data_IF_463514342494
#
_entry.id   IF_463514342494
#
_cell.length_a   1.000
_cell.length_b   1.000
_cell.length_c   1.000
_cell.angle_alpha   90.00
_cell.angle_beta   90.00
_cell.angle_gamma   90.00
#
_symmetry.space_group_name_H-M   'P 1'
#
loop_
_entity.id
_entity.type
_entity.pdbx_description
1 polymer ?
#
# COMPACT_ATOMS: atom_id res chain seq x y z
N UNK A 1 -3.60 11.43 1.55
CA UNK A 1 -3.23 11.81 2.97
C UNK A 1 -1.45 12.24 2.73
N UNK A 2 -0.66 11.50 2.09
CA UNK A 2 0.39 11.96 1.89
C UNK A 2 0.35 13.37 1.11
N UNK A 3 0.21 12.99 -0.16
CA UNK A 3 -0.25 14.41 -1.14
C UNK A 3 -0.77 15.63 -0.01
N UNK A 4 -1.81 15.68 0.67
CA UNK A 4 -2.18 16.88 1.81
C UNK A 4 -0.90 16.83 2.94
N UNK A 5 0.14 16.18 2.78
CA UNK A 5 1.17 16.28 3.78
C UNK A 5 2.26 17.27 2.96
N UNK A 6 1.81 17.45 1.57
CA UNK A 6 3.29 17.87 0.71
C UNK A 6 3.90 16.42 0.08
N UNK A 7 3.79 15.54 0.32
CA UNK A 7 4.67 14.31 -0.14
C UNK A 7 3.84 13.40 -1.15
N UNK A 8 4.48 13.38 -2.84
CA UNK A 8 3.87 12.36 -3.51
C UNK A 8 4.83 10.95 -3.18
N UNK A 9 3.83 10.28 -3.17
CA UNK A 9 4.34 8.77 -3.39
C UNK A 9 4.55 8.00 -4.64
N UNK A 10 5.15 7.62 -5.54
CA UNK A 10 5.52 7.13 -6.70
C UNK A 10 5.91 5.43 -6.38
N UNK A 11 6.40 5.32 -5.49
CA UNK A 11 6.76 3.65 -5.15
C UNK A 11 5.56 2.69 -4.49
N UNK A 12 4.20 3.01 -4.88
CA UNK A 12 3.30 2.63 -3.95
C UNK A 12 2.76 1.01 -5.07
N UNK A 13 3.38 1.10 -6.51
CA UNK A 13 2.92 -0.29 -7.30
C UNK A 13 4.27 -0.93 -6.93
N UNK A 14 4.97 -0.43 -6.57
CA UNK A 14 6.27 -1.69 -6.06
C UNK A 14 6.38 -2.03 -4.44
N UNK A 15 6.05 -1.23 -3.83
CA UNK A 15 5.03 -1.85 -2.43
C UNK A 15 3.63 -2.57 -2.52
N UNK A 16 2.91 -2.41 -3.21
CA UNK A 16 1.83 -3.67 -3.81
C UNK A 16 2.64 -4.80 -4.26
N UNK A 17 3.85 -4.83 -4.89
CA UNK A 17 4.39 -6.10 -5.51
C UNK A 17 5.07 -6.52 -4.39
N UNK A 18 5.85 -6.22 -3.26
CA UNK A 18 6.75 -6.24 -2.33
C UNK A 18 5.19 -7.59 -1.40
N UNK A 19 4.47 -6.28 -1.07
CA UNK A 19 3.21 -6.88 0.47
C UNK A 19 2.42 -8.25 -0.54
N UNK A 20 1.86 -8.23 -1.91
CA UNK A 20 1.27 -9.65 -2.97
C UNK A 20 2.79 -10.65 -2.63
N UNK A 21 3.73 -10.06 -3.11
CA UNK A 21 4.89 -11.16 -2.68
C UNK A 21 5.27 -12.24 -1.61
N UNK A 22 5.27 -11.59 -0.49
CA UNK A 22 5.39 -11.58 0.49
C UNK A 22 4.41 -12.26 1.08
N UNK A 23 2.80 -11.99 1.24
CA UNK A 23 1.29 -12.96 0.96
C UNK A 23 1.59 -14.08 0.62
N UNK A 24 2.05 -14.17 -1.00
CA UNK A 24 1.67 -15.13 -1.62
C UNK A 24 3.11 -16.92 -0.99
N UNK A 25 4.23 -16.08 -0.99
CA UNK A 25 4.94 -16.62 -0.45
C UNK A 25 4.77 -17.45 0.96
N UNK A 26 3.93 -16.68 1.85
CA UNK A 26 3.32 -17.19 3.24
C UNK A 26 2.22 -18.11 2.59
N UNK A 27 1.48 -18.18 1.89
CA UNK A 27 0.45 -18.63 1.49
C UNK A 27 0.77 -20.47 1.13
N UNK A 28 1.76 -19.99 -0.44
CA UNK A 28 3.16 -20.99 -1.15
C UNK A 28 3.72 -21.84 -0.35
N UNK A 29 4.77 -21.45 0.79
CA UNK A 29 5.55 -21.74 1.21
C UNK A 29 6.85 -21.80 0.21
N UNK A 30 7.37 -23.34 0.32
CA UNK A 30 8.09 -23.53 -0.78
C UNK A 30 8.05 -23.73 -2.17
N UNK A 31 6.50 -24.02 -2.30
CA UNK A 31 6.14 -24.58 -3.48
C UNK A 31 5.26 -23.63 -4.24
N UNK A 32 5.57 -23.17 -5.69
CA UNK A 32 5.10 -22.34 -6.49
C UNK A 32 3.64 -22.41 -6.87
N UNK A 33 3.60 -23.73 -6.92
CA UNK A 33 2.33 -24.59 -6.96
C UNK A 33 1.54 -25.26 -6.07
N UNK A 34 0.99 -24.61 -5.04
CA UNK A 34 0.18 -25.58 -3.63
C UNK A 34 -0.75 -26.09 -4.07
N UNK A 35 -1.27 -27.30 -3.96
CA UNK A 35 -2.68 -27.99 -3.74
C UNK A 35 -3.38 -27.23 -2.75
N UNK A 36 -2.55 -26.93 -1.51
CA UNK A 36 -3.66 -26.70 -0.32
C UNK A 36 -2.52 -25.29 0.51
N UNK A 37 -3.42 -24.41 1.02
CA UNK A 37 -3.05 -23.43 1.45
C UNK A 37 -1.83 -23.49 3.08
N UNK A 38 -0.50 -23.49 2.87
CA UNK A 38 0.31 -23.85 3.65
C UNK A 38 0.07 -22.73 4.99
N UNK A 39 -0.80 -21.77 4.53
CA UNK A 39 -0.98 -21.09 6.20
C UNK A 39 -2.48 -19.96 5.55
N UNK A 40 -3.02 -19.75 6.97
CA UNK A 40 -4.22 -18.85 7.06
C UNK A 40 -3.89 -17.39 6.11
N UNK A 41 -5.23 -17.39 5.82
CA UNK A 41 -5.17 -16.29 4.40
C UNK A 41 -4.69 -15.10 5.31
N UNK A 42 -5.45 -15.12 6.78
CA UNK A 42 -5.24 -14.15 7.79
C UNK A 42 -3.68 -13.64 7.97
N UNK A 43 -3.16 -15.01 8.30
CA UNK A 43 -2.04 -14.77 8.93
C UNK A 43 -0.95 -14.12 7.38
N UNK A 44 -0.99 -14.43 6.43
CA UNK A 44 -0.40 -13.95 5.21
C UNK A 44 -0.84 -12.72 5.36
N UNK A 45 -2.26 -12.58 5.51
CA UNK A 45 -2.36 -10.83 5.30
C UNK A 45 -1.75 -9.56 6.35
N UNK A 46 -1.65 -10.30 7.29
CA UNK A 46 -0.94 -9.54 8.71
C UNK A 46 0.46 -9.53 7.98
N UNK A 47 0.95 -10.63 7.64
CA UNK A 47 2.79 -10.07 7.65
C UNK A 47 2.57 -9.35 6.64
N UNK A 48 2.08 -9.27 5.47
CA UNK A 48 2.04 -8.50 3.92
C UNK A 48 1.90 -7.09 4.43
N UNK A 49 0.91 -6.58 5.74
CA UNK A 49 0.32 -5.59 6.59
C UNK A 49 1.63 -4.67 7.16
N UNK A 50 2.71 -5.63 7.50
CA UNK A 50 3.86 -5.70 8.70
C UNK A 50 4.76 -5.04 7.67
N UNK A 51 5.13 -6.03 6.63
CA UNK A 51 5.96 -5.74 5.52
C UNK A 51 6.09 -4.87 4.58
N UNK A 52 4.72 -4.13 3.78
CA UNK A 52 3.96 -2.87 3.39
C UNK A 52 4.15 -1.82 4.92
N UNK A 53 3.90 -1.91 5.77
CA UNK A 53 4.13 -0.54 6.73
C UNK A 53 5.87 -0.62 7.06
N UNK A 54 6.52 -1.35 6.95
CA UNK A 54 8.12 -1.11 7.22
C UNK A 54 8.33 -0.28 5.95
N UNK A 55 8.14 -1.18 4.88
CA UNK A 55 8.26 -0.09 3.36
C UNK A 55 8.27 1.39 3.64
N UNK A 56 6.60 1.77 3.79
CA UNK A 56 6.33 3.13 4.07
C UNK A 56 6.89 3.66 4.89
N UNK A 57 7.64 3.04 6.36
CA UNK A 57 8.20 3.72 7.12
C UNK A 57 9.50 3.93 6.80
N UNK A 58 10.33 3.07 5.44
CA UNK A 58 11.39 3.51 5.09
C UNK A 58 11.46 4.61 4.19
N UNK A 59 10.34 4.51 3.39
CA UNK A 59 10.34 5.98 2.79
C UNK A 59 9.81 6.93 3.22
N UNK A 60 8.95 7.01 4.62
CA UNK A 60 8.87 7.98 5.61
C UNK A 60 10.09 8.35 6.31
N UNK A 61 11.23 7.62 6.39
CA UNK A 61 12.46 8.50 7.24
C UNK A 61 13.23 8.65 5.75
N UNK A 62 12.87 8.61 4.80
CA UNK A 62 14.01 9.09 3.62
C UNK A 62 13.57 10.65 3.49
N UNK A 63 11.76 10.94 3.33
CA UNK A 63 11.35 11.66 2.85
C UNK A 63 11.38 12.43 4.12
N UNK A 64 11.17 12.47 5.80
CA UNK A 64 11.01 13.21 6.97
C UNK A 64 12.35 13.54 7.63
N UNK A 65 13.02 12.54 7.55
CA UNK A 65 13.93 12.65 8.36
C UNK A 65 15.19 12.90 7.66
N UNK A 66 15.69 12.27 6.09
CA UNK A 66 16.71 12.68 5.64
C UNK A 66 16.54 14.35 4.33
N UNK A 67 15.22 14.56 4.48
CA UNK A 67 14.82 15.71 3.46
C UNK A 67 15.03 15.39 2.26
N UNK A 68 15.02 13.93 1.58
CA UNK A 68 15.46 13.95 0.23
C UNK A 68 13.94 14.27 -0.23
N UNK A 69 13.95 14.73 -1.75
CA UNK A 69 12.34 14.96 -2.42
C UNK A 69 11.72 13.83 -2.35
N UNK A 70 10.19 14.10 -1.82
CA UNK A 70 9.29 12.47 -2.10
C UNK A 70 9.55 12.03 -3.50
N UNK A 71 9.65 12.67 -4.48
CA UNK A 71 9.11 12.06 -6.01
C UNK A 71 10.34 11.30 -6.55
N UNK A 72 12.01 11.67 -5.66
CA UNK A 72 13.17 11.06 -5.96
C UNK A 72 13.48 9.94 -5.17
N UNK A 73 12.74 9.87 -3.64
CA UNK A 73 13.14 8.68 -2.81
C UNK A 73 12.37 7.71 -3.19
N UNK A 74 11.14 7.61 -3.36
CA UNK A 74 10.18 7.09 -3.83
C UNK A 74 10.40 6.50 -5.70
N UNK A 75 11.06 6.97 -6.43
CA UNK A 75 11.51 6.57 -8.09
C UNK A 75 12.34 5.23 -7.36
N UNK A 76 13.53 5.79 -6.59
CA UNK A 76 14.63 5.16 -6.43
C UNK A 76 13.89 3.48 -5.99
N UNK A 77 12.78 3.80 -4.99
CA UNK A 77 12.09 2.53 -4.25
C UNK A 77 10.98 1.87 -4.88
N UNK A 78 10.94 2.70 -6.26
CA UNK A 78 9.43 1.91 -7.31
C UNK A 78 10.73 1.05 -8.06
N UNK A 79 11.60 1.00 -8.69
CA UNK A 79 12.56 0.46 -9.33
C UNK A 79 13.40 -1.03 -8.32
N UNK A 80 13.78 -0.36 -7.22
CA UNK A 80 14.54 -1.49 -5.95
C UNK A 80 13.12 -2.31 -5.72
N UNK A 81 12.05 -2.35 -5.20
CA UNK A 81 10.95 -2.92 -4.68
C UNK A 81 10.15 -3.99 -5.69
N UNK A 82 10.67 -3.49 -6.99
CA UNK A 82 10.30 -4.76 -7.79
C UNK A 82 11.09 -5.89 -8.07
N UNK A 83 12.43 -5.68 -7.79
CA UNK A 83 13.61 -6.15 -7.86
C UNK A 83 13.61 -7.17 -6.60
N UNK A 84 13.42 -6.54 -4.99
CA UNK A 84 13.15 -6.86 -3.77
C UNK A 84 11.89 -8.11 -4.40
N UNK A 85 11.16 -7.93 -5.18
CA UNK A 85 9.49 -8.64 -5.04
C UNK A 85 10.17 -9.81 -5.44
N UNK A 86 10.86 -9.85 -6.92
CA UNK A 86 11.10 -10.44 -7.51
C UNK A 86 11.65 -11.71 -6.92
N UNK A 87 13.40 -11.31 -6.06
CA UNK A 87 13.58 -12.38 -4.92
C UNK A 87 13.34 -12.99 -4.17
N UNK A 88 12.03 -12.56 -3.28
CA UNK A 88 11.22 -12.98 -2.34
C UNK A 88 10.78 -14.93 -3.01
N UNK A 89 10.36 -14.56 -4.20
CA UNK A 89 10.24 -15.54 -4.63
C UNK A 89 11.08 -16.15 -5.69
N UNK A 90 11.97 -15.84 -5.43
CA UNK A 90 13.22 -16.68 -6.55
C UNK A 90 12.97 -16.60 -8.11
N UNK A 91 12.44 -15.33 -8.24
CA UNK A 91 11.85 -15.27 -9.80
C UNK A 91 10.77 -16.19 -10.00
N UNK A 92 10.31 -17.18 -9.22
CA UNK A 92 9.15 -17.82 -9.69
C UNK A 92 7.82 -17.32 -9.76
N UNK A 93 7.43 -17.53 -10.47
CA UNK A 93 5.59 -16.62 -10.34
C UNK A 93 4.87 -17.50 -9.51
N UNK A 94 4.30 -17.76 -8.30
CA UNK A 94 3.51 -18.40 -7.66
C UNK A 94 2.10 -18.42 -7.58
N UNK A 95 1.45 -19.32 -7.77
CA UNK A 95 0.07 -19.43 -8.28
C UNK A 95 -0.80 -20.28 -6.84
N UNK A 96 -1.69 -19.28 -6.30
CA UNK A 96 -2.80 -20.06 -5.85
C UNK A 96 -4.40 -20.47 -6.30
N UNK A 97 -4.84 -21.85 -6.30
CA UNK A 97 -5.77 -22.23 -6.75
C UNK A 97 -6.87 -22.57 -5.82
N UNK A 98 -6.84 -21.71 -4.57
CA UNK A 98 -7.67 -22.25 -3.65
C UNK A 98 -8.89 -20.79 -3.98
N UNK A 99 -10.52 -21.19 -4.07
CA UNK A 99 -11.57 -20.65 -4.25
C UNK A 99 -11.42 -19.57 -3.19
N UNK A 100 -11.16 -19.73 -1.97
CA UNK A 100 -11.60 -19.12 -0.52
C UNK A 100 -10.76 -17.69 -0.79
N UNK A 101 -9.47 -17.54 -1.56
CA UNK A 101 -8.67 -16.53 -1.88
C UNK A 101 -9.05 -15.28 -2.59
N UNK A 102 -9.64 -16.78 -3.95
CA UNK A 102 -10.13 -15.86 -5.03
C UNK A 102 -11.41 -15.22 -4.94
N UNK A 103 -12.06 -15.52 -3.33
CA UNK A 103 -13.25 -14.38 -3.17
C UNK A 103 -12.89 -13.54 -2.97
N UNK A 104 -11.81 -12.83 -2.24
CA UNK A 104 -11.09 -11.39 -2.22
C UNK A 104 -11.16 -10.40 -2.74
N UNK A 105 -11.09 -11.18 -4.66
CA UNK A 105 -11.17 -10.56 -5.52
C UNK A 105 -12.12 -10.08 -6.66
N UNK A 106 -12.76 -11.42 -6.26
CA UNK A 106 -13.88 -11.77 -7.52
C UNK A 106 -15.16 -11.66 -7.17
N UNK A 107 -16.21 -11.85 -7.31
CA UNK A 107 -17.83 -11.71 -7.03
C UNK A 107 -18.52 -12.61 -6.22
N UNK A 108 -19.06 -12.11 -5.44
CA UNK A 108 -19.93 -12.91 -4.07
C UNK A 108 -20.92 -13.50 -5.02
N UNK A 109 -21.50 -14.95 -4.61
CA UNK A 109 -22.97 -15.40 -5.66
C UNK A 109 -23.55 -14.77 -5.14
N UNK A 110 -24.40 -14.35 -6.15
CA UNK A 110 -25.70 -13.70 -5.94
C UNK A 110 -25.42 -11.87 -5.59
N UNK A 111 -24.80 -11.89 -5.51
CA UNK A 111 -24.45 -10.54 -5.51
C UNK A 111 -23.40 -9.52 -6.98
N UNK A 112 -24.26 -8.62 -7.90
CA UNK A 112 -23.47 -8.22 -9.10
C UNK A 112 -22.70 -7.03 -8.85
N UNK A 113 -22.11 -7.07 -8.02
CA UNK A 113 -21.15 -5.83 -7.22
C UNK A 113 -19.47 -6.64 -6.89
N UNK A 114 -18.86 -6.40 -7.26
CA UNK A 114 -17.30 -7.08 -7.10
C UNK A 114 -17.02 -7.08 -5.65
N UNK A 115 -16.47 -7.65 -4.98
CA UNK A 115 -16.21 -8.13 -3.44
C UNK A 115 -14.98 -7.25 -2.94
N UNK A 116 -14.36 -6.79 -3.94
CA UNK A 116 -12.91 -5.30 -3.97
C UNK A 116 -13.72 -3.85 -4.12
N UNK A 117 -15.01 -4.12 -4.38
CA UNK A 117 -15.55 -2.53 -4.07
C UNK A 117 -15.94 -2.33 -2.48
N UNK A 118 -16.49 -3.59 -1.66
CA UNK A 118 -16.75 -3.22 -0.30
C UNK A 118 -15.22 -3.08 0.47
N UNK A 119 -14.29 -3.78 0.41
CA UNK A 119 -12.88 -3.61 0.67
C UNK A 119 -12.84 -2.20 0.53
N UNK A 120 -12.57 -1.95 -0.71
CA UNK A 120 -12.20 -0.32 -1.05
C UNK A 120 -13.17 1.12 -0.28
N UNK A 121 -14.48 0.21 0.06
CA UNK A 121 -15.59 1.37 1.03
C UNK A 121 -15.41 1.11 2.07
N UNK A 122 -14.84 0.04 2.32
CA UNK A 122 -14.62 0.13 4.04
C UNK A 122 -13.14 0.96 4.06
N UNK A 123 -12.03 0.53 3.63
CA UNK A 123 -11.09 0.89 3.57
C UNK A 123 -11.22 2.25 3.69
N UNK A 124 -11.70 2.95 2.48
CA UNK A 124 -11.65 4.75 2.28
C UNK A 124 -12.43 5.14 3.88
N UNK A 125 -13.83 4.56 4.05
CA UNK A 125 -15.05 4.97 5.62
C UNK A 125 -13.48 4.94 6.84
N UNK A 126 -12.96 3.42 6.85
CA UNK A 126 -11.57 3.86 8.23
C UNK A 126 -11.03 4.85 7.98
N UNK A 127 -10.10 5.29 7.15
CA UNK A 127 -9.65 6.37 6.93
C UNK A 127 -10.32 7.72 7.45
N UNK A 128 -11.41 8.12 6.52
CA UNK A 128 -12.11 9.06 6.43
C UNK A 128 -12.37 9.39 8.02
N UNK A 129 -12.86 8.18 8.84
CA UNK A 129 -13.34 8.39 10.08
C UNK A 129 -11.51 8.34 11.10
N UNK A 130 -10.93 8.36 10.29
CA UNK A 130 -9.33 8.14 11.12
C UNK A 130 -9.18 10.11 11.27
N UNK A 131 -9.03 10.06 9.76
CA UNK A 131 -8.75 11.76 9.68
C UNK A 131 -9.72 12.77 10.09
N UNK A 132 -10.74 12.42 10.21
CA UNK A 132 -12.22 13.36 10.55
C UNK A 132 -12.10 13.40 12.28
N UNK A 133 -12.02 12.24 13.19
CA UNK A 133 -12.42 12.54 14.59
C UNK A 133 -10.55 12.26 15.24
N UNK A 134 -9.42 11.90 14.37
CA UNK A 134 -8.44 12.37 15.17
C UNK A 134 -7.88 13.85 15.02
N UNK A 135 -7.03 14.11 15.52
CA UNK A 135 -5.94 15.37 15.11
C UNK A 135 -5.30 14.70 14.23
N UNK A 136 -5.24 13.95 13.41
CA UNK A 136 -3.85 13.19 12.56
C UNK A 136 -4.60 14.56 11.17
N UNK A 137 -5.72 14.51 10.93
CA UNK A 137 -6.35 15.09 9.48
C UNK A 137 -5.55 16.16 9.67
N UNK A 138 -6.41 17.68 10.62
CA UNK A 138 -5.91 18.42 11.16
C UNK A 138 -4.43 18.54 10.89
N UNK A 139 -3.37 18.19 11.56
CA UNK A 139 -1.95 18.15 11.63
C UNK A 139 -1.55 17.79 10.10
N UNK A 140 -2.00 16.63 9.28
CA UNK A 140 -1.62 16.54 7.71
C UNK A 140 -1.83 18.21 7.66
N UNK A 141 -2.97 18.32 7.27
CA UNK A 141 -3.01 19.67 6.36
C UNK A 141 -2.73 20.67 6.51
N UNK A 142 -2.63 20.94 8.20
CA UNK A 142 -1.11 21.98 9.00
C UNK A 142 0.44 21.96 8.26
N UNK A 143 0.56 21.06 8.05
CA UNK A 143 2.21 20.47 7.74
C UNK A 143 2.10 20.52 6.41
N UNK A 144 1.18 20.36 5.43
CA UNK A 144 0.81 20.52 4.04
C UNK A 144 1.19 22.14 3.37
N UNK A 145 0.11 23.08 4.65
CA UNK A 145 -0.03 23.89 3.55
C UNK A 145 1.55 25.05 4.03
N UNK A 146 1.93 24.58 5.51
CA UNK A 146 2.94 25.80 5.86
C UNK A 146 3.81 24.90 7.42
N UNK A 147 4.87 24.45 6.72
CA UNK A 147 5.92 23.73 7.85
C UNK A 147 6.88 24.43 8.64
N UNK A 148 7.20 25.57 8.53
CA UNK A 148 7.19 26.56 9.34
C UNK A 148 6.83 26.93 10.30
N UNK A 149 5.44 26.97 9.63
CA UNK A 149 3.99 27.92 10.79
C UNK A 149 3.56 26.59 11.65
N UNK A 150 3.52 25.46 11.18
CA UNK A 150 3.11 24.23 11.94
C UNK A 150 4.10 23.89 13.34
N UNK A 151 5.71 24.41 13.02
CA UNK A 151 7.01 24.18 13.89
C UNK A 151 7.09 24.82 14.70
N UNK A 152 6.36 26.21 14.48
CA UNK A 152 5.74 27.38 15.23
C UNK A 152 4.74 27.29 16.41
N UNK A 153 3.88 26.04 15.97
CA UNK A 153 2.81 26.20 16.56
C UNK A 153 2.91 24.87 17.34
N UNK A 154 3.63 24.36 17.61
CA UNK A 154 5.25 23.31 18.76
C UNK A 154 4.21 21.88 17.53
N UNK A 155 4.10 21.46 16.81
CA UNK A 155 3.65 20.74 15.96
C UNK A 155 5.34 20.35 15.11
N UNK A 156 5.10 18.73 15.45
CA UNK A 156 6.33 17.90 14.84
C UNK A 156 6.35 17.47 13.26
N UNK A 157 6.65 18.17 12.56
CA UNK A 157 6.46 18.17 10.58
C UNK A 157 7.00 17.01 10.73
N UNK A 158 7.81 16.54 10.70
CA UNK A 158 9.18 15.40 10.44
C UNK A 158 8.13 14.32 10.78
N UNK A 159 7.40 14.20 11.87
CA UNK A 159 6.82 13.23 12.52
C UNK A 159 5.12 12.45 11.93
N UNK A 160 4.74 13.68 11.35
CA UNK A 160 3.61 13.73 11.03
C UNK A 160 3.98 13.37 9.65
N UNK A 161 4.72 13.52 8.93
CA UNK A 161 5.14 12.95 7.50
C UNK A 161 5.49 11.33 7.94
N UNK A 162 6.35 11.39 8.63
CA UNK A 162 7.00 9.57 8.51
C UNK A 162 5.50 9.09 9.16
N UNK A 163 4.47 9.11 9.76
CA UNK A 163 3.03 8.66 9.78
C UNK A 163 2.20 8.54 8.63
N UNK A 164 2.22 9.59 7.78
CA UNK A 164 1.32 9.42 6.47
C UNK A 164 2.02 8.68 5.88
N UNK A 165 3.23 8.19 5.55
CA UNK A 165 4.13 6.68 4.84
C UNK A 165 3.63 5.85 5.66
N UNK A 166 3.72 5.66 6.74
CA UNK A 166 3.08 4.38 7.46
C UNK A 166 1.59 4.00 7.27
N UNK A 167 0.98 5.02 7.20
CA UNK A 167 -0.68 5.07 7.00
C UNK A 167 -0.60 4.25 5.51
N UNK A 168 -0.19 4.94 4.56
CA UNK A 168 -0.08 4.63 3.02
C UNK A 168 0.51 2.91 2.93
N UNK A 169 1.54 2.74 3.73
CA UNK A 169 1.77 1.35 3.75
C UNK A 169 0.69 1.06 3.98
N UNK A 170 -0.22 0.50 4.71
CA UNK A 170 -1.05 -0.28 5.35
C UNK A 170 -2.02 0.02 4.19
N UNK A 171 -2.58 1.09 3.54
CA UNK A 171 -3.65 1.14 2.35
C UNK A 171 -3.08 -0.19 1.30
N UNK A 172 -1.75 -0.04 1.02
CA UNK A 172 -1.06 -0.55 0.31
C UNK A 172 -1.38 -2.35 0.26
N UNK A 173 -0.97 -2.32 1.49
CA UNK A 173 -1.34 -3.73 1.77
C UNK A 173 -2.47 -4.66 1.71
N UNK A 174 -3.56 -3.41 1.68
CA UNK A 174 -4.94 -3.95 1.53
C UNK A 174 -5.46 -4.05 -0.08
N UNK A 175 -4.28 -3.03 -0.55
CA UNK A 175 -4.18 -2.83 -2.59
C UNK A 175 -4.03 -3.92 -3.09
N UNK A 176 -2.61 -5.38 -2.35
CA UNK A 176 -1.78 -6.06 -2.47
C UNK A 176 -3.19 -7.33 -2.66
N UNK A 177 -3.40 -7.54 -1.21
CA UNK A 177 -4.63 -8.53 -1.33
C UNK A 177 -5.53 -8.44 -2.47
N UNK A 178 -6.08 -7.24 -2.50
CA UNK A 178 -7.45 -7.44 -3.90
C UNK A 178 -6.75 -7.52 -4.92
N UNK A 179 -5.68 -7.41 -5.53
CA UNK A 179 -4.91 -7.33 -6.94
C UNK A 179 -4.47 -8.67 -6.53
N UNK A 180 -3.89 -9.44 -5.66
CA UNK A 180 -2.94 -11.11 -6.07
C UNK A 180 -4.46 -11.59 -5.85
N UNK A 181 -5.48 -11.39 -4.85
CA UNK A 181 -6.46 -12.78 -5.17
C UNK A 181 -7.07 -12.63 -6.03
N UNK A 182 -7.43 -11.28 -7.27
CA UNK A 182 -7.95 -11.23 -7.96
C UNK A 182 -7.35 -12.44 -9.66
N UNK A 183 -5.96 -11.67 -9.11
CA UNK A 183 -5.38 -12.58 -10.39
C UNK A 183 -4.73 -13.85 -9.68
N UNK A 184 -5.20 -14.44 -8.68
CA UNK A 184 -4.66 -16.13 -7.98
C UNK A 184 -3.15 -16.00 -8.38
N UNK A 185 -2.40 -14.76 -8.67
CA UNK A 185 -0.85 -15.01 -9.15
C UNK A 185 -0.13 -13.81 -8.90
N UNK A 186 0.93 -13.74 -8.85
CA UNK A 186 1.80 -12.39 -8.71
C UNK A 186 2.80 -12.41 -9.95
N UNK A 187 2.82 -11.71 -10.74
CA UNK A 187 3.78 -11.32 -12.10
C UNK A 187 4.52 -9.86 -11.61
N UNK A 188 5.89 -9.71 -10.71
CA UNK A 188 6.15 -8.74 -9.82
C UNK A 188 6.44 -7.44 -11.02
N UNK A 189 6.76 -7.70 -12.26
CA UNK A 189 7.30 -6.50 -13.14
C UNK A 189 6.34 -6.10 -13.75
N UNK A 190 5.02 -6.34 -13.57
CA UNK A 190 3.29 -6.11 -14.32
C UNK A 190 2.51 -5.75 -13.26
N UNK A 191 2.50 -6.50 -11.91
CA UNK A 191 1.17 -6.16 -11.03
C UNK A 191 1.89 -4.28 -10.45
N UNK A 192 0.35 -4.00 -10.70
CA UNK A 192 0.30 -2.65 -10.14
C UNK A 192 1.10 -1.84 -11.16
N UNK A 193 1.42 -1.99 -12.15
CA UNK A 193 2.17 -0.92 -13.21
C UNK A 193 1.36 0.28 -13.54
N UNK A 194 1.81 1.04 -13.05
CA UNK A 194 0.96 3.08 -13.49
C UNK A 194 0.30 3.13 -12.63
N UNK A 195 -0.22 2.13 -11.51
CA UNK A 195 -1.45 2.66 -10.61
C UNK A 195 -1.10 3.53 -9.72
N UNK A 196 0.16 3.69 -9.31
CA UNK A 196 0.91 5.40 -8.76
C UNK A 196 -0.06 6.30 -9.62
N UNK A 197 0.27 6.53 -10.78
CA UNK A 197 -0.27 7.40 -11.74
C UNK A 197 -1.60 7.80 -11.75
N UNK A 198 -2.34 6.69 -11.51
CA UNK A 198 -3.66 6.87 -11.75
C UNK A 198 -4.47 7.53 -10.27
N UNK A 199 -3.58 6.97 -9.22
CA UNK A 199 -4.41 7.38 -7.63
C UNK A 199 -3.83 8.94 -7.58
N UNK A 200 -2.13 9.41 -8.71
CA UNK A 200 -2.53 10.99 -8.55
C UNK A 200 -3.51 11.64 -9.29
N UNK A 201 -3.45 10.61 -10.23
CA UNK A 201 -4.74 11.42 -11.52
C UNK A 201 -5.89 11.35 -10.70
N UNK A 202 -6.62 10.69 -9.79
CA UNK A 202 -7.86 10.45 -8.94
C UNK A 202 -7.94 11.45 -7.79
N UNK A 203 -6.87 11.98 -7.11
CA UNK A 203 -6.30 12.82 -6.43
C UNK A 203 -6.52 14.24 -6.73
N UNK A 204 -5.61 14.57 -7.99
CA UNK A 204 -6.14 15.48 -8.71
C UNK A 204 -7.44 16.41 -8.99
N UNK A 205 -7.94 15.37 -9.71
CA UNK A 205 -9.32 15.53 -10.24
C UNK A 205 -10.11 15.69 -9.18
N UNK A 206 -10.05 15.05 -7.92
CA UNK A 206 -10.76 15.31 -6.71
C UNK A 206 -10.43 16.69 -6.06
N UNK A 207 -9.70 17.41 -6.86
CA UNK A 207 -9.64 19.01 -6.37
C UNK A 207 -8.69 19.31 -5.36
N UNK A 208 -7.61 18.14 -4.88
CA UNK A 208 -6.68 18.25 -3.87
C UNK A 208 -5.12 18.52 -4.37
N UNK A 209 -5.66 20.20 -4.60
CA UNK A 209 -3.86 21.01 -5.66
C UNK A 209 -3.02 21.55 -4.56
#
# INVERSE_FOLDING_TARGET
VTAASGGQDISVGAAIAIAGSVMLRVLCGTNSRPDTLQAPIIVAFLIACVVAMLFGAFNGVLVAYFKIQPMVATLILYTAGRSIAAWINNNELPIVSDPTFSYFGGFIPGIPIPTPFFIAAVCVLVIFLVLKFTTLGLYTQSVGINENSSKLNGLNPTFIKFLTFVILGLCVAVAALIKVSRLSSINYSVIAKDIEMDAILAVALGGNS
#
